data_IF_150044482646
#
_entry.id   IF_150044482646
#
_cell.length_a   1.000
_cell.length_b   1.000
_cell.length_c   1.000
_cell.angle_alpha   90.00
_cell.angle_beta   90.00
_cell.angle_gamma   90.00
#
_symmetry.space_group_name_H-M   'P 1'
#
loop_
_entity.id
_entity.type
_entity.pdbx_description
1 polymer ?
#
# COMPACT_ATOMS: atom_id res chain seq x y z
N UNK A 1 -8.95 7.48 58.51
CA UNK A 1 -10.53 7.34 58.30
C UNK A 1 -11.02 7.24 56.99
N UNK A 2 -12.48 6.67 57.50
CA UNK A 2 -13.15 6.48 55.59
C UNK A 2 -14.39 7.16 55.45
N UNK A 3 -14.42 7.38 54.18
CA UNK A 3 -15.65 8.10 53.76
C UNK A 3 -15.93 7.34 52.49
N UNK A 4 -16.85 6.00 52.85
CA UNK A 4 -17.10 5.72 51.39
C UNK A 4 -18.48 6.11 51.47
N UNK A 5 -19.61 6.79 50.97
CA UNK A 5 -20.90 7.20 50.66
C UNK A 5 -21.87 6.08 49.44
N UNK A 6 -22.54 5.07 49.82
CA UNK A 6 -23.31 4.38 48.94
C UNK A 6 -24.77 4.47 49.21
N UNK A 7 -25.53 5.00 48.49
CA UNK A 7 -27.30 4.42 48.67
C UNK A 7 -27.85 4.60 46.44
N UNK A 8 -27.70 3.00 46.76
CA UNK A 8 -29.32 2.78 46.15
C UNK A 8 -29.89 3.65 45.49
N UNK A 9 -30.77 3.32 44.24
CA UNK A 9 -31.74 2.93 43.30
C UNK A 9 -32.80 3.78 43.51
N UNK A 10 -33.75 4.19 42.47
CA UNK A 10 -35.02 4.44 42.16
C UNK A 10 -35.27 4.25 40.12
N UNK A 11 -36.06 3.23 40.12
CA UNK A 11 -36.63 3.32 38.99
C UNK A 11 -37.71 4.33 38.55
N UNK A 12 -37.35 4.77 37.37
CA UNK A 12 -38.89 5.13 36.51
C UNK A 12 -38.94 4.97 35.63
N UNK A 13 -39.88 4.91 34.43
CA UNK A 13 -40.30 4.34 33.23
C UNK A 13 -41.16 5.35 32.00
N UNK A 14 -41.09 4.30 31.37
CA UNK A 14 -41.69 5.48 29.85
C UNK A 14 -41.50 6.62 29.36
N UNK A 15 -40.58 6.18 28.34
CA UNK A 15 -41.27 6.93 26.87
C UNK A 15 -40.09 6.78 26.12
N UNK A 16 -41.12 5.81 24.86
CA UNK A 16 -40.97 5.61 23.50
C UNK A 16 -40.89 6.53 22.44
N UNK A 17 -39.86 7.21 22.90
CA UNK A 17 -39.16 8.30 21.79
C UNK A 17 -39.09 7.70 20.08
N UNK A 18 -40.00 7.53 19.72
CA UNK A 18 -39.32 7.00 17.98
C UNK A 18 -38.17 8.33 17.66
N UNK A 19 -37.19 7.94 17.23
CA UNK A 19 -35.86 8.78 16.81
C UNK A 19 -36.78 8.90 15.37
N UNK A 20 -37.44 9.74 14.83
CA UNK A 20 -36.69 9.75 13.27
C UNK A 20 -35.52 10.79 12.74
N UNK A 21 -35.06 9.43 12.20
CA UNK A 21 -33.23 10.00 11.95
C UNK A 21 -33.91 10.56 10.64
N UNK A 22 -33.64 11.58 10.74
CA UNK A 22 -33.64 12.81 10.46
C UNK A 22 -32.01 12.48 9.09
N UNK A 23 -32.07 11.51 8.03
CA UNK A 23 -31.19 11.31 7.47
C UNK A 23 -30.19 12.77 7.13
N UNK A 24 -28.64 12.89 7.90
CA UNK A 24 -28.08 13.68 7.72
C UNK A 24 -27.25 13.67 6.39
N UNK A 25 -27.65 14.18 5.40
CA UNK A 25 -27.03 14.56 4.16
C UNK A 25 -26.29 15.21 4.41
N UNK A 26 -25.13 15.11 4.48
CA UNK A 26 -23.68 16.13 4.53
C UNK A 26 -24.37 17.17 3.43
N UNK A 27 -24.33 18.48 3.99
CA UNK A 27 -24.59 19.89 3.83
C UNK A 27 -23.77 20.66 2.41
N UNK A 28 -22.74 19.48 2.08
CA UNK A 28 -22.04 20.02 0.86
C UNK A 28 -21.90 18.88 -0.43
N UNK A 29 -22.76 17.38 -0.49
CA UNK A 29 -22.84 16.84 -1.26
C UNK A 29 -22.91 17.45 -2.65
N UNK A 30 -22.34 17.19 -3.44
CA UNK A 30 -22.70 17.24 -4.58
C UNK A 30 -22.59 16.29 -5.74
N UNK A 31 -24.34 15.75 -5.54
CA UNK A 31 -24.47 14.75 -6.70
C UNK A 31 -24.37 14.86 -8.55
N UNK A 32 -23.27 13.70 -8.71
CA UNK A 32 -23.27 14.29 -10.10
C UNK A 32 -24.26 13.73 -10.63
N UNK A 33 -24.77 14.50 -11.66
CA UNK A 33 -25.54 14.09 -12.86
C UNK A 33 -24.95 12.98 -13.54
N UNK A 34 -23.49 12.43 -14.52
CA UNK A 34 -23.08 11.48 -14.67
C UNK A 34 -23.35 10.41 -14.18
N UNK A 35 -24.14 9.40 -14.30
CA UNK A 35 -24.45 8.07 -14.10
C UNK A 35 -23.64 7.32 -15.07
N UNK A 36 -22.34 6.60 -14.57
CA UNK A 36 -21.57 5.72 -15.34
C UNK A 36 -22.33 4.14 -15.62
N UNK A 37 -22.52 3.70 -16.41
CA UNK A 37 -23.50 2.16 -16.05
C UNK A 37 -22.53 1.22 -16.05
N UNK A 38 -22.38 0.70 -15.13
CA UNK A 38 -21.19 -0.38 -14.60
C UNK A 38 -21.62 -1.65 -15.03
N UNK A 39 -23.09 -1.93 -15.07
CA UNK A 39 -23.89 -3.27 -15.18
C UNK A 39 -23.42 -3.89 -16.48
N UNK A 40 -21.92 -4.54 -16.77
CA UNK A 40 -21.58 -5.80 -17.59
C UNK A 40 -22.36 -7.09 -17.60
N UNK A 41 -23.39 -7.56 -17.94
CA UNK A 41 -24.11 -8.10 -18.00
C UNK A 41 -22.96 -9.95 -18.48
N UNK A 42 -22.89 -10.20 -17.30
CA UNK A 42 -21.95 -11.72 -18.10
C UNK A 42 -23.05 -12.85 -18.64
N UNK A 43 -21.96 -13.41 -19.88
CA UNK A 43 -23.17 -13.67 -21.08
C UNK A 43 -23.00 -15.09 -20.40
N UNK A 44 -23.40 -16.30 -19.95
CA UNK A 44 -23.57 -17.78 -19.53
C UNK A 44 -22.83 -18.61 -20.91
N UNK A 45 -23.24 -18.42 -21.84
CA UNK A 45 -22.51 -19.40 -23.21
C UNK A 45 -21.39 -18.85 -24.16
N UNK A 46 -20.79 -18.18 -23.19
CA UNK A 46 -19.02 -18.10 -23.07
C UNK A 46 -18.26 -18.81 -22.83
N UNK A 47 -18.71 -20.35 -22.79
CA UNK A 47 -17.78 -21.43 -22.78
C UNK A 47 -18.83 -22.64 -23.58
N UNK A 48 -17.13 -22.69 -24.39
CA UNK A 48 -17.83 -24.16 -25.89
C UNK A 48 -18.31 -24.95 -25.09
N UNK A 49 -19.19 -25.50 -24.72
CA UNK A 49 -19.68 -26.62 -24.41
C UNK A 49 -19.51 -28.01 -25.20
N UNK A 50 -18.39 -28.72 -24.93
CA UNK A 50 -18.22 -30.36 -25.76
C UNK A 50 -18.50 -30.69 -24.75
N UNK A 51 -19.79 -31.23 -24.79
CA UNK A 51 -20.50 -32.49 -24.80
C UNK A 51 -20.35 -33.82 -25.08
N UNK A 52 -19.02 -34.54 -24.98
CA UNK A 52 -18.87 -36.10 -25.33
C UNK A 52 -18.29 -36.41 -24.29
N UNK A 53 -18.49 -37.77 -23.74
CA UNK A 53 -17.27 -38.21 -23.23
C UNK A 53 -16.57 -39.20 -24.02
N UNK A 54 -15.06 -39.64 -23.48
CA UNK A 54 -14.83 -40.71 -24.65
C UNK A 54 -13.32 -40.66 -23.43
N UNK A 55 -12.27 -41.82 -23.05
CA UNK A 55 -11.18 -41.84 -22.80
C UNK A 55 -10.25 -41.29 -23.76
N UNK A 56 -8.96 -40.21 -23.39
CA UNK A 56 -7.48 -40.56 -23.66
C UNK A 56 -6.60 -39.77 -22.53
N UNK A 57 -5.53 -39.89 -22.66
CA UNK A 57 -4.32 -39.79 -21.58
C UNK A 57 -3.63 -37.96 -22.78
N UNK A 58 -3.48 -36.92 -22.48
CA UNK A 58 -2.32 -36.30 -23.03
C UNK A 58 -2.04 -34.97 -21.75
N UNK A 59 -1.10 -34.75 -20.87
CA UNK A 59 -0.60 -33.69 -19.65
C UNK A 59 -0.37 -32.60 -20.04
N UNK A 60 -1.09 -31.49 -20.44
CA UNK A 60 -0.70 -30.21 -20.87
C UNK A 60 -0.31 -29.44 -19.72
N UNK A 61 1.31 -29.11 -19.40
CA UNK A 61 1.62 -28.32 -18.21
C UNK A 61 0.75 -26.87 -17.37
N UNK A 62 0.26 -26.91 -15.99
CA UNK A 62 -0.22 -25.32 -15.84
C UNK A 62 0.84 -24.55 -16.17
N UNK A 63 1.01 -23.94 -16.85
CA UNK A 63 2.06 -22.79 -16.81
C UNK A 63 1.06 -21.58 -16.28
N UNK A 64 1.69 -21.50 -14.83
CA UNK A 64 0.74 -20.21 -13.87
C UNK A 64 1.91 -19.13 -14.47
N UNK A 65 1.04 -17.91 -15.01
CA UNK A 65 0.97 -16.50 -15.56
C UNK A 65 0.58 -15.87 -15.22
N UNK A 66 0.51 -15.47 -13.81
CA UNK A 66 -0.38 -14.47 -12.94
C UNK A 66 0.69 -13.66 -12.30
N UNK A 67 1.63 -12.79 -13.25
CA UNK A 67 2.29 -12.25 -12.40
C UNK A 67 3.22 -10.97 -12.61
N UNK A 68 2.52 -10.43 -14.04
CA UNK A 68 2.67 -8.79 -14.65
C UNK A 68 2.02 -7.49 -14.10
N UNK A 69 0.22 -8.29 -14.16
CA UNK A 69 -0.47 -7.22 -14.45
C UNK A 69 -0.25 -6.50 -12.68
N UNK A 70 0.04 -6.92 -12.18
CA UNK A 70 0.38 -6.03 -10.76
C UNK A 70 1.97 -5.44 -10.73
N UNK A 71 2.92 -5.54 -11.64
CA UNK A 71 3.79 -3.87 -11.64
C UNK A 71 3.52 -3.13 -12.27
N UNK A 72 2.79 -2.80 -13.78
CA UNK A 72 2.51 -1.81 -14.55
C UNK A 72 1.43 -0.95 -13.91
N UNK A 73 0.67 -0.81 -12.93
CA UNK A 73 -0.23 -0.22 -11.69
C UNK A 73 0.94 0.49 -11.07
N UNK A 74 1.84 -0.35 -11.01
CA UNK A 74 2.14 0.59 -9.47
C UNK A 74 3.42 2.24 -10.50
N UNK A 75 3.88 1.92 -11.48
CA UNK A 75 4.79 2.75 -12.48
C UNK A 75 3.99 3.99 -13.00
N UNK A 76 2.57 4.08 -12.71
CA UNK A 76 1.83 4.80 -13.03
C UNK A 76 1.89 6.15 -11.98
N UNK A 77 1.62 5.38 -11.04
CA UNK A 77 1.23 6.02 -9.65
C UNK A 77 2.33 6.32 -8.93
N UNK A 78 3.41 5.96 -9.17
CA UNK A 78 4.91 6.38 -8.65
C UNK A 78 5.23 7.63 -9.51
N UNK A 79 4.79 7.92 -10.56
CA UNK A 79 5.83 9.41 -11.30
C UNK A 79 4.65 10.53 -11.57
N UNK A 80 3.19 10.19 -10.79
CA UNK A 80 2.52 11.36 -11.31
C UNK A 80 2.43 12.85 -9.93
N UNK A 81 3.65 12.94 -9.41
CA UNK A 81 4.01 14.32 -8.70
C UNK A 81 5.16 14.46 -8.00
N UNK A 82 5.96 13.85 -8.75
CA UNK A 82 7.52 14.38 -8.52
C UNK A 82 8.18 15.56 -9.34
N UNK A 83 8.26 16.24 -8.80
CA UNK A 83 9.22 17.26 -9.43
C UNK A 83 9.88 17.24 -10.27
N UNK A 84 9.86 18.21 -11.40
CA UNK A 84 11.21 18.23 -12.07
C UNK A 84 12.41 18.77 -11.85
N UNK A 85 13.43 17.75 -12.11
CA UNK A 85 14.72 17.66 -11.39
C UNK A 85 14.86 17.24 -9.89
N UNK A 86 13.46 16.98 -8.80
CA UNK A 86 13.83 15.93 -8.06
C UNK A 86 14.71 14.41 -7.99
N UNK A 87 15.06 14.12 -6.58
CA UNK A 87 16.53 12.97 -6.93
C UNK A 87 15.32 11.98 -7.27
N UNK A 88 16.03 11.22 -7.44
CA UNK A 88 15.44 9.78 -7.49
C UNK A 88 15.80 8.64 -6.74
N UNK A 89 15.52 7.29 -5.97
CA UNK A 89 15.82 6.59 -4.84
C UNK A 89 16.53 5.16 -6.02
N UNK A 90 17.72 5.03 -5.71
CA UNK A 90 18.35 3.54 -6.37
C UNK A 90 18.00 2.28 -5.32
N UNK A 91 17.16 1.35 -5.84
CA UNK A 91 17.03 0.19 -5.12
C UNK A 91 18.05 -1.30 -5.61
N UNK A 92 17.64 -2.23 -4.88
CA UNK A 92 18.99 -3.07 -4.74
C UNK A 92 19.22 -3.85 -5.78
N UNK A 93 17.93 -3.75 -6.87
CA UNK A 93 18.17 -4.08 -8.00
C UNK A 93 19.00 -3.02 -9.18
N UNK A 94 19.82 -2.29 -8.57
CA UNK A 94 19.93 -0.89 -9.42
C UNK A 94 19.11 -0.11 -9.98
N UNK A 95 17.81 -0.30 -10.18
CA UNK A 95 16.94 0.73 -11.14
C UNK A 95 16.81 1.94 -10.11
N UNK A 96 16.53 3.03 -10.67
CA UNK A 96 16.43 4.30 -10.14
C UNK A 96 14.58 4.76 -10.42
N UNK A 97 14.12 4.78 -9.09
CA UNK A 97 12.79 4.61 -9.05
C UNK A 97 12.04 6.38 -8.06
N UNK A 98 11.17 6.90 -8.93
CA UNK A 98 10.88 8.17 -8.21
C UNK A 98 9.23 7.50 -7.04
N UNK A 99 9.03 7.87 -5.98
CA UNK A 99 8.25 7.12 -4.91
C UNK A 99 7.63 5.78 -4.91
N UNK A 100 8.98 4.94 -5.33
CA UNK A 100 8.73 3.72 -4.92
C UNK A 100 7.87 2.89 -3.59
N UNK A 101 6.13 2.39 -3.88
CA UNK A 101 6.16 1.59 -2.79
C UNK A 101 6.12 0.81 -2.33
N UNK A 102 7.52 0.28 -3.24
CA UNK A 102 8.80 -1.17 -2.07
C UNK A 102 9.61 -0.40 -2.30
N UNK A 103 11.18 -0.77 -1.18
CA UNK A 103 12.21 -0.54 -1.07
C UNK A 103 12.53 -1.71 -0.70
N UNK A 104 13.97 -2.45 -0.92
CA UNK A 104 14.77 -3.53 -0.33
C UNK A 104 15.31 -2.69 0.89
N UNK A 105 15.62 -2.87 2.01
CA UNK A 105 16.50 -3.33 3.36
C UNK A 105 17.58 -3.93 3.23
N UNK A 106 17.60 -4.70 3.03
CA UNK A 106 18.80 -5.92 2.83
C UNK A 106 19.05 -6.31 1.48
N UNK A 107 19.75 -5.64 0.75
CA UNK A 107 20.24 -6.46 -0.58
C UNK A 107 20.92 -7.54 -0.63
N UNK A 108 21.45 -7.96 0.24
CA UNK A 108 22.04 -9.52 0.36
C UNK A 108 21.54 -10.66 0.92
N UNK A 109 20.61 -10.62 1.48
CA UNK A 109 19.35 -11.49 2.14
C UNK A 109 18.38 -11.21 1.79
N UNK A 110 17.98 -10.22 1.16
CA UNK A 110 16.37 -9.82 0.51
C UNK A 110 15.36 -10.25 1.88
N UNK A 111 15.55 -10.83 3.12
CA UNK A 111 14.70 -10.73 4.04
C UNK A 111 14.60 -9.54 5.23
N UNK A 112 14.97 -8.48 5.14
CA UNK A 112 14.53 -7.17 5.30
C UNK A 112 14.03 -6.06 4.19
N UNK A 113 12.37 -6.00 4.55
CA UNK A 113 12.18 -5.31 3.03
C UNK A 113 11.13 -4.11 3.62
N UNK A 114 10.66 -2.96 3.46
CA UNK A 114 9.41 -1.92 3.10
C UNK A 114 8.59 -2.30 2.05
N UNK A 115 7.39 -1.88 2.49
CA UNK A 115 6.04 -2.22 1.34
C UNK A 115 5.34 -1.20 1.95
N UNK A 116 4.16 -1.30 0.55
CA UNK A 116 3.32 -0.81 1.06
C UNK A 116 3.19 1.32 1.44
N UNK A 117 3.80 1.45 0.76
CA UNK A 117 4.64 2.54 1.44
C UNK A 117 4.24 4.00 0.37
N UNK A 118 3.41 4.90 1.32
CA UNK A 118 2.85 6.33 0.82
C UNK A 118 3.46 7.26 0.69
N UNK A 119 4.19 8.04 0.36
CA UNK A 119 4.61 9.26 0.34
C UNK A 119 4.22 10.99 0.59
N UNK A 120 4.15 11.13 1.62
CA UNK A 120 3.80 12.27 1.84
C UNK A 120 4.52 13.70 1.28
N UNK A 121 5.53 13.27 1.22
CA UNK A 121 6.44 14.53 0.37
C UNK A 121 7.80 13.81 -0.31
N UNK A 122 7.87 14.47 -1.80
CA UNK A 122 9.02 14.37 -2.59
C UNK A 122 9.85 15.42 -3.00
N UNK A 123 10.69 16.05 -2.56
CA UNK A 123 11.01 17.22 -2.53
C UNK A 123 12.88 17.36 -3.16
N UNK A 124 13.69 18.25 -3.64
CA UNK A 124 14.63 18.10 -3.44
C UNK A 124 15.80 17.84 -3.03
N UNK A 125 15.70 18.02 -1.79
CA UNK A 125 16.43 17.57 -0.64
C UNK A 125 16.50 16.65 0.33
N UNK A 126 14.98 16.26 0.15
CA UNK A 126 14.73 15.04 1.14
C UNK A 126 12.93 14.38 0.16
N UNK A 127 12.73 13.27 0.59
CA UNK A 127 11.35 12.74 0.50
C UNK A 127 11.16 11.89 1.74
N UNK A 128 9.80 12.08 1.81
CA UNK A 128 9.25 11.51 3.30
C UNK A 128 7.52 11.02 3.04
N UNK A 129 7.83 9.51 3.34
CA UNK A 129 6.71 8.81 3.79
C UNK A 129 6.29 7.59 4.82
N UNK A 130 5.22 6.96 4.52
CA UNK A 130 5.01 6.09 5.43
C UNK A 130 4.91 4.79 4.93
N UNK A 131 5.17 3.02 5.56
CA UNK A 131 4.73 2.13 5.21
C UNK A 131 4.67 1.11 5.87
N UNK A 132 4.93 -0.31 5.40
CA UNK A 132 4.95 -1.66 6.36
C UNK A 132 6.33 -2.39 6.13
N UNK A 133 7.22 -2.44 7.53
CA UNK A 133 8.28 -3.25 7.14
C UNK A 133 7.85 -4.92 7.54
N UNK A 134 8.77 -5.98 6.74
CA UNK A 134 8.54 -6.93 7.06
C UNK A 134 10.14 -7.48 6.98
N UNK A 135 10.49 -8.38 8.17
CA UNK A 135 11.82 -8.80 8.23
C UNK A 135 11.50 -10.48 8.54
N UNK A 136 12.40 -11.32 7.54
CA UNK A 136 12.33 -12.91 7.53
C UNK A 136 13.23 -13.38 8.41
N UNK A 137 14.44 -12.71 9.10
CA UNK A 137 15.34 -13.45 9.60
C UNK A 137 15.69 -12.32 10.86
N UNK A 138 15.29 -12.89 12.20
CA UNK A 138 14.30 -14.02 12.23
C UNK A 138 13.13 -13.35 11.80
N UNK A 139 12.05 -14.32 11.33
CA UNK A 139 10.73 -14.15 11.10
C UNK A 139 10.14 -13.24 11.97
N UNK A 140 9.44 -12.20 11.45
CA UNK A 140 8.60 -10.57 12.87
C UNK A 140 7.00 -10.52 12.14
N UNK A 141 6.40 -10.33 13.07
CA UNK A 141 4.75 -9.69 12.42
C UNK A 141 5.10 -8.27 12.01
N UNK A 142 4.42 -8.19 10.75
CA UNK A 142 4.95 -7.30 9.99
C UNK A 142 4.92 -5.36 11.26
N UNK A 143 5.51 -4.64 10.60
CA UNK A 143 5.48 -3.37 11.60
C UNK A 143 5.21 -2.53 10.45
N UNK A 144 3.30 -2.19 11.25
CA UNK A 144 3.21 -0.41 10.30
C UNK A 144 3.22 0.41 10.95
N UNK A 145 3.23 1.62 10.00
CA UNK A 145 3.43 2.94 10.33
C UNK A 145 4.95 3.39 10.31
N UNK A 146 5.70 2.65 9.55
CA UNK A 146 6.88 3.00 9.56
C UNK A 146 7.48 4.03 9.10
N UNK A 147 7.99 4.83 9.72
CA UNK A 147 8.73 6.14 8.28
C UNK A 147 9.87 6.58 8.02
N UNK A 148 9.79 6.64 6.54
CA UNK A 148 10.98 6.86 5.77
C UNK A 148 11.19 7.60 5.25
N UNK A 149 12.63 7.77 5.40
CA UNK A 149 12.83 9.20 4.90
C UNK A 149 14.25 9.02 3.93
N UNK A 150 13.99 9.24 2.53
CA UNK A 150 15.25 9.32 1.71
C UNK A 150 15.89 10.79 1.83
N UNK A 151 17.08 11.31 1.85
CA UNK A 151 18.18 11.93 2.11
C UNK A 151 19.41 12.09 1.39
N UNK A 152 20.51 13.23 1.33
CA UNK A 152 21.79 13.71 0.65
C UNK A 152 21.46 12.83 -0.84
N UNK A 153 20.97 14.13 -1.24
CA UNK A 153 21.26 14.34 -2.91
C UNK A 153 22.85 14.23 -3.39
N UNK A 154 23.00 13.31 -4.18
CA UNK A 154 24.39 13.26 -4.64
C UNK A 154 24.00 13.05 -6.45
N UNK A 155 24.82 13.89 -7.37
CA UNK A 155 24.99 13.57 -8.33
C UNK A 155 25.50 12.28 -8.33
N UNK A 156 25.24 11.06 -9.17
CA UNK A 156 26.13 10.06 -9.93
C UNK A 156 25.40 9.54 -11.26
N UNK A 157 26.01 10.01 -12.05
CA UNK A 157 26.65 9.56 -13.33
C UNK A 157 25.72 10.57 -14.30
N UNK A 158 25.45 12.19 -13.87
CA UNK A 158 24.36 13.01 -14.32
C UNK A 158 23.43 13.17 -13.44
N UNK A 159 22.68 11.92 -13.05
CA UNK A 159 21.27 11.97 -12.25
C UNK A 159 21.87 12.24 -10.61
N UNK A 160 20.21 13.03 -10.92
CA UNK A 160 20.43 13.18 -8.75
C UNK A 160 19.51 11.84 -8.04
N UNK A 161 20.17 11.22 -6.66
CA UNK A 161 20.15 10.55 -6.39
C UNK A 161 20.26 10.42 -5.08
N UNK A 162 19.08 9.92 -4.03
CA UNK A 162 19.27 9.88 -2.87
C UNK A 162 20.02 9.18 -1.63
N UNK A 163 21.10 9.38 -1.39
CA UNK A 163 22.16 8.26 -1.28
C UNK A 163 22.09 8.24 0.37
N UNK A 164 21.22 8.31 1.02
CA UNK A 164 20.87 8.06 2.37
C UNK A 164 19.22 7.63 2.79
N UNK A 165 18.94 6.43 2.78
CA UNK A 165 17.62 6.00 3.22
C UNK A 165 17.62 5.76 5.13
N UNK A 166 16.79 6.71 6.23
CA UNK A 166 16.12 5.85 7.02
C UNK A 166 15.01 5.17 7.48
N UNK A 167 15.13 4.60 8.12
CA UNK A 167 13.44 3.77 8.83
C UNK A 167 13.59 4.11 9.83
N UNK A 168 12.15 4.89 10.48
CA UNK A 168 12.49 4.88 11.80
C UNK A 168 13.43 6.02 12.76
N UNK A 169 13.85 6.56 12.08
CA UNK A 169 15.03 7.69 12.26
C UNK A 169 16.43 6.95 12.14
N UNK A 170 16.61 5.22 12.06
CA UNK A 170 17.87 4.80 11.86
C UNK A 170 18.03 4.91 10.75
N UNK A 171 19.34 5.28 10.22
CA UNK A 171 20.48 5.18 9.41
C UNK A 171 20.45 3.88 9.06
N UNK A 172 19.54 3.62 7.41
CA UNK A 172 20.13 2.07 6.88
C UNK A 172 20.91 1.90 5.96
N UNK A 173 21.95 1.10 5.65
CA UNK A 173 22.74 0.96 4.24
C UNK A 173 22.10 -0.14 3.89
N UNK A 174 21.26 -0.50 2.78
CA UNK A 174 20.87 -1.29 1.81
C UNK A 174 22.07 -2.29 1.43
N UNK A 175 23.47 -1.85 0.78
CA UNK A 175 24.62 -2.06 0.30
C UNK A 175 25.90 -2.88 1.47
N UNK A 176 24.92 -2.89 2.66
CA UNK A 176 25.85 -3.58 4.07
C UNK A 176 26.86 -4.77 3.27
N UNK A 177 27.73 -4.81 2.45
CA UNK A 177 29.07 -5.82 1.87
C UNK A 177 28.20 -6.75 1.74
N UNK A 178 29.10 -7.31 0.21
CA UNK A 178 28.85 -8.76 -0.23
C UNK A 178 29.98 -9.48 0.89
#
# INVERSE_FOLDING_TARGET
MSTQITRSVAVAAVAAASLAIAACSPPNEQPSDKKVDTATEQNPDSLPGNGVSATATTNPNITEVASSEAAEKDAELSQANTPDGAPRFKDCNGDLKSRPNRIQLDCKNQDDVLTDIVWDSWGPDTAEGTGVRKTSTPDREPEENIRVILSLPVNSDGELVFDSISVDGQTINPDTNY
#
